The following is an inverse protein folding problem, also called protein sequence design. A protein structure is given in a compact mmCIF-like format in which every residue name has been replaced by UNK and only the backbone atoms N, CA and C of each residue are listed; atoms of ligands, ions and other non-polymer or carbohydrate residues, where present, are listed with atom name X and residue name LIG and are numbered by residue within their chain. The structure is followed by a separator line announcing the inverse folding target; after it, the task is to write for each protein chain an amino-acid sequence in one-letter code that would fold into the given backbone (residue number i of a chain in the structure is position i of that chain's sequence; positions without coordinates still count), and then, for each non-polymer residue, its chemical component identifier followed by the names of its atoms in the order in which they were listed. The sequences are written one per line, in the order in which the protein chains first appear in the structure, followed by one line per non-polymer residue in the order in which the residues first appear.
data_IF_914268712016
#
_entry.id   IF_914268712016
#
_cell.length_a   1.000
_cell.length_b   1.000
_cell.length_c   1.000
_cell.angle_alpha   90.00
_cell.angle_beta   90.00
_cell.angle_gamma   90.00
#
_symmetry.space_group_name_H-M   'P 1'
#
loop_
_entity.id
_entity.type
_entity.pdbx_description
1 polymer ?
#
# COMPACT_ATOMS: atom_id res chain seq x y z
N UNK A 1 25.04 -13.00 -4.91
CA UNK A 1 24.10 -13.02 -3.66
C UNK A 1 23.12 -13.99 -4.26
N UNK A 2 22.41 -14.97 -3.53
CA UNK A 2 21.22 -15.66 -3.94
C UNK A 2 20.16 -15.11 -3.78
N UNK A 3 19.38 -14.96 -5.39
CA UNK A 3 17.66 -14.49 -5.27
C UNK A 3 17.18 -14.77 -4.52
N UNK A 4 16.16 -13.81 -4.20
CA UNK A 4 15.33 -13.51 -3.27
C UNK A 4 14.03 -14.66 -3.93
N UNK A 5 13.69 -15.59 -2.82
CA UNK A 5 12.38 -16.40 -2.94
C UNK A 5 10.96 -15.50 -2.93
N UNK A 6 10.34 -15.32 -4.23
CA UNK A 6 9.31 -14.10 -4.51
C UNK A 6 7.90 -15.01 -4.45
N UNK A 7 7.08 -14.98 -3.52
CA UNK A 7 5.82 -15.37 -3.86
C UNK A 7 5.46 -13.75 -4.29
N UNK A 8 4.07 -14.50 -5.25
CA UNK A 8 3.01 -13.39 -5.95
C UNK A 8 1.50 -14.31 -5.49
N UNK A 9 0.34 -13.63 -5.10
CA UNK A 9 -0.58 -13.95 -4.62
C UNK A 9 -1.44 -13.90 -5.70
N UNK A 10 -1.98 -15.01 -6.20
CA UNK A 10 -2.98 -14.44 -7.88
C UNK A 10 -3.36 -15.90 -7.77
N UNK A 11 -5.23 -15.65 -8.26
CA UNK A 11 -5.16 -16.58 -9.35
C UNK A 11 -6.33 -15.47 -10.10
N UNK A 12 -6.90 -16.00 -11.23
CA UNK A 12 -7.69 -15.76 -12.27
C UNK A 12 -9.27 -15.76 -11.44
N UNK A 13 -9.31 -15.99 -10.55
CA UNK A 13 -10.99 -15.84 -9.62
C UNK A 13 -10.65 -14.77 -9.21
N UNK A 14 -9.57 -14.49 -8.31
CA UNK A 14 -9.31 -13.57 -7.14
C UNK A 14 -9.09 -12.12 -8.17
N UNK A 15 -8.27 -12.18 -9.53
CA UNK A 15 -8.44 -11.12 -10.48
C UNK A 15 -9.68 -10.65 -11.06
N UNK A 16 -10.53 -11.22 -11.13
CA UNK A 16 -12.05 -11.04 -11.74
C UNK A 16 -12.88 -10.40 -10.05
N UNK A 17 -12.44 -11.03 -9.11
CA UNK A 17 -12.60 -10.44 -7.53
C UNK A 17 -12.40 -9.06 -7.76
N UNK A 18 -10.92 -9.12 -8.04
CA UNK A 18 -10.29 -7.58 -7.58
C UNK A 18 -11.15 -6.33 -8.97
N UNK A 19 -11.40 -6.79 -9.85
CA UNK A 19 -11.77 -6.12 -11.17
C UNK A 19 -13.33 -5.67 -10.96
N UNK A 20 -13.99 -6.36 -9.98
CA UNK A 20 -15.35 -5.84 -9.65
C UNK A 20 -15.98 -4.87 -8.90
N UNK A 21 -14.77 -4.53 -8.73
CA UNK A 21 -14.89 -2.95 -7.97
C UNK A 21 -14.56 -1.99 -9.08
N UNK A 22 -16.56 -1.21 -8.69
CA UNK A 22 -16.74 -0.26 -10.14
C UNK A 22 -16.02 0.70 -9.98
N UNK A 23 -15.17 1.32 -8.67
CA UNK A 23 -14.12 2.63 -9.09
C UNK A 23 -12.63 2.55 -9.92
N UNK A 24 -12.50 1.09 -9.51
CA UNK A 24 -11.08 0.73 -10.41
C UNK A 24 -11.09 -0.42 -11.31
N UNK A 25 -11.95 -0.04 -12.44
CA UNK A 25 -12.14 -1.31 -13.79
C UNK A 25 -11.05 -1.58 -13.99
N UNK A 26 -10.82 -3.31 -13.85
CA UNK A 26 -9.90 -3.93 -14.55
C UNK A 26 -8.15 -3.40 -14.18
N UNK A 27 -8.08 -2.63 -13.35
CA UNK A 27 -6.50 -2.46 -12.39
C UNK A 27 -5.88 -3.71 -12.39
N UNK A 28 -6.57 -4.79 -11.78
CA UNK A 28 -5.86 -5.83 -11.23
C UNK A 28 -5.45 -6.60 -12.51
N UNK A 29 -6.38 -6.94 -13.28
CA UNK A 29 -5.97 -7.65 -14.83
C UNK A 29 -4.97 -7.04 -15.35
N UNK A 30 -5.26 -5.52 -15.49
CA UNK A 30 -3.85 -4.87 -16.10
C UNK A 30 -2.54 -5.24 -15.69
N UNK A 31 -2.27 -4.78 -14.58
CA UNK A 31 -1.06 -5.15 -13.64
C UNK A 31 -0.90 -6.55 -13.56
N UNK A 32 -1.59 -7.44 -13.62
CA UNK A 32 -1.27 -9.00 -13.40
C UNK A 32 -0.94 -9.03 -15.00
N UNK A 33 -1.58 -8.55 -16.43
CA UNK A 33 -1.07 -9.29 -17.85
C UNK A 33 -0.06 -8.64 -17.97
N UNK A 34 0.43 -7.31 -17.48
CA UNK A 34 1.17 -6.52 -17.83
C UNK A 34 2.62 -7.32 -17.34
N UNK A 35 3.03 -7.55 -16.06
CA UNK A 35 3.85 -8.34 -15.31
C UNK A 35 3.72 -10.23 -16.29
N UNK A 36 2.75 -10.56 -16.70
CA UNK A 36 2.74 -11.74 -17.73
C UNK A 36 3.54 -11.42 -18.86
N UNK A 37 3.17 -10.61 -19.51
CA UNK A 37 3.35 -10.02 -20.81
C UNK A 37 4.57 -9.85 -20.66
N UNK A 38 5.73 -9.04 -19.48
CA UNK A 38 6.93 -9.25 -19.66
C UNK A 38 7.50 -10.19 -19.16
N UNK A 39 7.40 -11.83 -19.10
CA UNK A 39 7.28 -13.04 -18.70
C UNK A 39 7.95 -13.28 -17.09
N UNK A 40 7.93 -12.32 -16.40
CA UNK A 40 8.09 -12.11 -15.19
C UNK A 40 7.66 -13.43 -14.24
N UNK A 41 6.28 -14.04 -14.54
CA UNK A 41 5.77 -15.20 -13.66
C UNK A 41 6.78 -16.44 -13.51
N UNK A 42 7.55 -16.53 -14.22
CA UNK A 42 8.53 -17.65 -14.24
C UNK A 42 9.97 -17.58 -13.26
N UNK A 43 9.57 -16.32 -12.50
CA UNK A 43 10.96 -16.33 -11.85
C UNK A 43 10.49 -16.04 -9.98
N UNK A 44 9.11 -15.49 -10.40
CA UNK A 44 7.94 -16.30 -8.57
C UNK A 44 7.59 -17.49 -9.01
N UNK A 45 7.38 -18.02 -7.50
CA UNK A 45 6.31 -18.66 -7.04
C UNK A 45 4.32 -18.09 -6.68
N UNK A 46 3.79 -18.24 -7.66
CA UNK A 46 2.17 -17.86 -8.16
C UNK A 46 1.94 -18.51 -7.13
N UNK A 47 0.94 -18.28 -6.26
CA UNK A 47 -0.21 -19.37 -5.55
C UNK A 47 -1.80 -18.29 -5.65
N UNK A 48 -2.26 -19.13 -5.22
CA UNK A 48 -3.55 -18.88 -5.26
C UNK A 48 -3.79 -18.26 -3.91
N UNK A 49 -4.90 -17.20 -3.58
CA UNK A 49 -5.14 -16.79 -1.99
C UNK A 49 -6.25 -17.70 -1.58
N UNK A 50 -6.25 -17.83 -0.32
CA UNK A 50 -7.44 -18.09 -0.03
C UNK A 50 -8.45 -16.63 0.46
N UNK A 51 -9.78 -17.07 0.93
CA UNK A 51 -10.51 -16.56 0.85
C UNK A 51 -10.52 -16.32 2.68
N UNK A 52 -10.63 -14.84 2.73
CA UNK A 52 -10.86 -14.55 4.63
C UNK A 52 -12.02 -14.92 5.20
N UNK A 53 -11.92 -15.76 6.12
CA UNK A 53 -12.71 -16.06 7.29
C UNK A 53 -13.45 -14.89 7.42
N UNK A 54 -14.82 -15.14 8.56
CA UNK A 54 -15.52 -13.76 8.92
C UNK A 54 -14.25 -13.59 10.48
N UNK A 55 -13.79 -14.70 11.05
CA UNK A 55 -12.69 -14.68 11.91
C UNK A 55 -11.29 -14.04 11.82
N UNK A 56 -10.90 -14.16 10.52
CA UNK A 56 -9.77 -13.52 10.30
C UNK A 56 -9.75 -12.26 10.10
N UNK A 57 -11.38 -11.36 9.70
CA UNK A 57 -11.81 -10.14 9.55
C UNK A 57 -11.56 -9.67 11.01
N UNK A 58 -12.33 -10.62 11.92
CA UNK A 58 -12.94 -9.63 12.98
C UNK A 58 -11.02 -10.04 13.74
N UNK A 59 -10.55 -10.55 13.67
CA UNK A 59 -8.98 -10.28 14.50
C UNK A 59 -8.46 -8.88 14.49
N UNK A 60 -9.04 -8.14 12.98
CA UNK A 60 -9.02 -6.43 13.86
C UNK A 60 -10.52 -5.88 13.92
N UNK A 61 -11.41 -6.01 13.10
CA UNK A 61 -12.46 -5.22 12.50
C UNK A 61 -13.83 -6.01 13.55
N UNK A 62 -14.77 -5.00 14.05
CA UNK A 62 -15.73 -5.85 14.89
C UNK A 62 -16.67 -6.22 14.85
N UNK A 63 -17.06 -7.35 14.81
CA UNK A 63 -18.06 -8.26 14.36
C UNK A 63 -19.26 -7.04 14.19
N UNK A 64 -19.79 -6.21 14.73
CA UNK A 64 -20.88 -5.49 14.62
C UNK A 64 -20.92 -4.50 12.89
N UNK A 65 -19.38 -4.34 13.02
CA UNK A 65 -18.92 -3.74 11.62
C UNK A 65 -19.34 -4.66 10.77
N UNK A 66 -18.35 -5.96 10.44
CA UNK A 66 -18.69 -6.97 9.99
C UNK A 66 -20.01 -6.94 9.22
N UNK A 67 -20.68 -7.63 10.34
CA UNK A 67 -22.19 -8.04 10.24
C UNK A 67 -23.08 -7.42 9.30
N UNK A 68 -22.73 -5.47 9.79
CA UNK A 68 -23.55 -4.74 8.74
C UNK A 68 -23.19 -5.20 7.36
N UNK A 69 -21.67 -4.99 7.19
CA UNK A 69 -20.88 -4.91 5.87
C UNK A 69 -21.58 -6.14 4.93
N UNK A 70 -21.49 -7.18 5.92
CA UNK A 70 -21.59 -8.58 5.12
C UNK A 70 -23.44 -8.13 4.64
N UNK A 71 -24.10 -7.76 5.59
CA UNK A 71 -25.51 -7.60 5.10
C UNK A 71 -25.88 -6.72 3.70
N UNK A 72 -25.14 -5.36 3.95
CA UNK A 72 -25.13 -4.33 2.80
C UNK A 72 -24.81 -4.84 1.16
N UNK A 73 -23.62 -5.61 1.58
CA UNK A 73 -23.28 -6.37 0.58
C UNK A 73 -23.87 -7.06 -0.57
N UNK A 74 -24.58 -8.02 0.77
CA UNK A 74 -25.79 -8.84 -0.17
C UNK A 74 -27.21 -8.52 -0.83
N UNK A 75 -27.39 -7.29 0.21
CA UNK A 75 -28.69 -6.53 -0.51
C UNK A 75 -28.24 -5.55 -1.63
N UNK A 76 -27.20 -5.09 -1.49
CA UNK A 76 -26.86 -3.74 -2.58
C UNK A 76 -27.17 -2.37 -2.55
N UNK A 77 -27.37 -1.36 -3.41
CA UNK A 77 -27.33 0.10 -3.66
C UNK A 77 -29.11 -0.41 -2.69
N UNK A 78 -30.23 -0.96 -2.87
CA UNK A 78 -31.74 -1.23 -2.29
C UNK A 78 -31.32 -0.94 -0.97
N UNK A 79 -30.16 -1.61 -0.05
CA UNK A 79 -30.20 -1.23 1.13
C UNK A 79 -29.89 -0.24 2.25
N UNK A 80 -31.26 0.92 1.77
CA UNK A 80 -31.28 2.24 2.54
C UNK A 80 -30.87 2.09 4.14
N UNK A 81 -29.74 1.31 4.63
CA UNK A 81 -29.81 1.24 6.25
C UNK A 81 -29.15 2.57 6.77
N UNK A 82 -29.88 3.44 7.16
CA UNK A 82 -29.74 4.67 8.29
C UNK A 82 -28.17 4.18 8.68
N UNK A 83 -27.73 3.16 9.38
CA UNK A 83 -26.73 2.51 9.92
C UNK A 83 -25.19 2.60 9.33
N UNK A 84 -25.58 2.36 7.84
CA UNK A 84 -24.35 2.42 6.57
C UNK A 84 -23.49 3.68 7.09
N UNK A 85 -24.05 4.88 7.31
CA UNK A 85 -23.16 5.95 7.33
C UNK A 85 -22.24 6.65 8.46
N UNK A 86 -22.99 5.72 9.98
CA UNK A 86 -21.92 5.21 10.91
C UNK A 86 -20.89 4.14 10.67
N UNK A 87 -20.81 3.29 9.49
CA UNK A 87 -19.89 2.79 9.39
C UNK A 87 -19.26 3.18 8.30
N UNK A 88 -19.50 4.48 7.78
CA UNK A 88 -18.56 4.82 6.55
C UNK A 88 -18.74 4.33 5.04
N UNK A 89 -20.09 3.73 5.16
CA UNK A 89 -20.17 2.91 3.77
C UNK A 89 -21.64 4.59 3.30
N UNK A 90 -20.75 4.58 2.08
CA UNK A 90 -21.82 5.69 1.36
C UNK A 90 -20.78 6.31 0.21
N UNK A 91 -20.64 7.72 0.25
CA UNK A 91 -20.51 8.29 -0.97
C UNK A 91 -18.87 7.92 -1.60
N UNK A 92 -17.87 8.05 -0.51
CA UNK A 92 -16.16 7.73 -0.57
C UNK A 92 -16.42 6.14 -0.78
N UNK A 93 -17.24 4.97 0.15
CA UNK A 93 -17.07 3.66 0.00
C UNK A 93 -18.59 3.54 -0.57
N UNK A 94 -18.95 3.26 -1.90
CA UNK A 94 -20.28 3.35 -2.24
C UNK A 94 -20.54 1.36 -1.56
N UNK A 95 -21.85 1.26 -1.03
CA UNK A 95 -22.46 0.01 -1.12
C UNK A 95 -22.58 -0.87 -2.81
N UNK A 96 -22.03 -1.69 -2.89
CA UNK A 96 -22.48 -2.42 -3.81
C UNK A 96 -22.36 -4.34 -4.22
N UNK A 97 -23.31 -4.91 -4.41
CA UNK A 97 -23.41 -6.08 -4.60
C UNK A 97 -22.15 -6.58 -4.56
N UNK A 98 -21.36 -7.75 -3.76
CA UNK A 98 -20.52 -8.58 -3.68
C UNK A 98 -18.87 -8.06 -3.42
N UNK A 99 -19.39 -6.64 -2.52
CA UNK A 99 -18.18 -5.67 -2.03
C UNK A 99 -17.57 -6.72 -0.79
N UNK A 100 -18.33 -6.79 -0.27
CA UNK A 100 -17.62 -7.98 0.98
C UNK A 100 -17.17 -9.10 0.70
N UNK A 101 -17.05 -9.92 -0.45
CA UNK A 101 -16.51 -11.03 -1.27
C UNK A 101 -15.52 -10.07 -1.85
N UNK A 102 -15.01 -9.03 -2.43
CA UNK A 102 -14.40 -8.46 -2.77
C UNK A 102 -13.27 -7.76 -1.67
N UNK A 103 -13.83 -7.13 -0.53
CA UNK A 103 -12.90 -6.91 0.54
C UNK A 103 -12.26 -8.38 1.51
N UNK A 104 -13.29 -9.13 1.78
CA UNK A 104 -12.53 -10.65 2.23
C UNK A 104 -11.63 -11.71 1.35
N UNK A 105 -11.58 -11.03 -0.09
CA UNK A 105 -10.78 -11.67 -1.29
C UNK A 105 -9.30 -11.05 -1.48
N UNK A 106 -9.17 -9.32 -0.94
CA UNK A 106 -8.50 -8.92 -0.78
C UNK A 106 -7.42 -9.02 0.42
N UNK A 107 -8.09 -9.24 1.68
CA UNK A 107 -7.92 -9.52 2.90
C UNK A 107 -7.17 -11.15 3.36
N UNK A 108 -7.97 -11.89 2.31
CA UNK A 108 -6.98 -13.87 2.56
C UNK A 108 -5.98 -13.51 1.42
N UNK A 109 -5.78 -12.73 0.72
CA UNK A 109 -5.06 -12.74 -0.23
C UNK A 109 -3.53 -12.17 0.63
N UNK A 110 -3.48 -11.01 1.02
CA UNK A 110 -2.64 -10.14 1.85
C UNK A 110 -2.29 -11.62 3.43
N UNK A 111 -2.74 -12.02 3.75
CA UNK A 111 -2.93 -12.78 4.67
C UNK A 111 -2.22 -14.29 4.24
N UNK A 112 -2.59 -15.00 2.96
CA UNK A 112 -1.90 -16.00 2.40
C UNK A 112 -0.58 -14.94 2.31
N UNK A 113 0.14 -13.95 1.56
CA UNK A 113 1.31 -13.47 1.66
C UNK A 113 1.73 -13.62 2.74
N UNK A 114 1.34 -13.02 4.25
CA UNK A 114 2.01 -12.64 4.95
C UNK A 114 2.25 -14.50 5.80
N UNK A 115 1.52 -14.68 5.88
CA UNK A 115 1.26 -16.74 5.61
C UNK A 115 2.92 -17.33 5.04
N UNK A 116 3.46 -17.09 4.00
CA UNK A 116 3.90 -17.30 3.31
C UNK A 116 5.40 -16.80 4.28
N UNK A 117 5.26 -15.63 4.18
CA UNK A 117 6.71 -14.76 5.23
C UNK A 117 6.69 -15.22 6.30
N UNK A 118 5.86 -15.49 6.86
CA UNK A 118 5.79 -16.02 8.36
C UNK A 118 5.91 -17.20 8.47
N UNK A 119 6.00 -18.43 7.76
CA UNK A 119 6.37 -19.57 7.54
C UNK A 119 7.93 -19.87 6.64
N UNK A 120 8.46 -18.86 6.19
CA UNK A 120 9.91 -18.83 5.64
C UNK A 120 10.01 -19.57 4.34
N UNK A 121 8.81 -19.39 3.52
CA UNK A 121 8.31 -20.18 2.47
C UNK A 121 8.86 -19.10 1.23
N UNK A 122 8.92 -17.76 1.31
CA UNK A 122 9.83 -16.31 0.34
C UNK A 122 10.01 -15.63 1.87
N UNK A 123 10.76 -15.01 0.44
CA UNK A 123 11.55 -13.62 1.52
C UNK A 123 11.36 -12.34 0.97
N UNK A 124 10.45 -12.37 -0.07
CA UNK A 124 9.41 -11.12 -0.34
C UNK A 124 7.85 -11.53 -0.86
N UNK A 125 6.82 -11.29 -0.46
CA UNK A 125 5.79 -11.73 -1.00
C UNK A 125 5.21 -10.69 -1.22
N UNK A 126 4.07 -11.03 -2.47
CA UNK A 126 3.41 -9.29 -3.58
C UNK A 126 1.96 -9.94 -3.42
N UNK A 127 1.45 -8.38 -3.27
CA UNK A 127 0.08 -8.54 -3.23
C UNK A 127 -0.23 -7.05 -3.77
N UNK A 128 -0.52 -7.04 -5.27
CA UNK A 128 -0.79 -5.89 -5.71
C UNK A 128 -2.05 -5.35 -5.08
N UNK A 129 -2.85 -5.85 -5.42
CA UNK A 129 -4.76 -5.53 -4.76
C UNK A 129 -4.65 -5.38 -3.58
N UNK A 130 -4.00 -5.57 -2.61
CA UNK A 130 -4.10 -5.50 -1.36
C UNK A 130 -3.52 -3.66 -1.16
N UNK A 131 -3.19 -3.37 0.02
CA UNK A 131 -2.97 -1.85 0.36
C UNK A 131 -3.66 -0.83 0.76
N UNK A 132 -5.23 -1.42 1.42
CA UNK A 132 -6.35 -0.79 1.93
C UNK A 132 -6.13 0.24 3.15
N UNK A 133 -5.01 1.08 3.19
CA UNK A 133 -4.96 1.52 4.34
C UNK A 133 -5.72 2.37 5.52
N UNK A 134 -7.13 2.76 4.96
CA UNK A 134 -7.43 3.38 5.39
C UNK A 134 -8.96 3.16 6.29
N UNK A 135 -8.97 2.04 6.34
CA UNK A 135 -10.01 1.23 6.70
C UNK A 135 -9.85 1.15 8.53
N UNK A 136 -10.65 1.50 9.13
CA UNK A 136 -10.84 1.61 10.52
C UNK A 136 -11.27 0.31 11.11
N UNK A 137 -11.08 0.27 12.47
CA UNK A 137 -11.54 -0.85 12.91
C UNK A 137 -13.52 -1.10 12.57
N UNK A 138 -13.84 -0.17 13.20
CA UNK A 138 -15.48 -0.18 13.10
C UNK A 138 -16.14 0.96 11.96
N UNK A 139 -15.42 1.27 11.00
CA UNK A 139 -15.73 2.20 9.83
C UNK A 139 -14.82 1.91 8.63
N UNK A 140 -14.86 2.16 7.07
CA UNK A 140 -15.06 1.71 6.32
C UNK A 140 -14.74 3.49 5.44
N UNK A 141 -13.43 3.61 5.13
CA UNK A 141 -12.67 5.12 4.11
C UNK A 141 -12.41 4.63 3.38
N UNK A 142 -11.71 6.13 2.41
CA UNK A 142 -11.27 6.30 1.54
C UNK A 142 -11.02 5.24 0.67
N UNK A 143 -12.15 4.27 -0.10
CA UNK A 143 -12.19 3.19 -1.03
C UNK A 143 -12.11 1.82 -0.31
N UNK A 144 -11.51 1.97 1.46
CA UNK A 144 -11.13 1.03 2.43
C UNK A 144 -12.23 0.50 3.05
N UNK A 145 -12.95 -0.40 2.82
CA UNK A 145 -14.02 -1.14 3.09
C UNK A 145 -13.29 -2.66 4.86
N UNK A 146 -12.02 -2.84 4.22
CA UNK A 146 -11.28 -3.83 4.97
C UNK A 146 -9.77 -3.55 5.03
N UNK A 147 -9.10 -3.44 6.60
CA UNK A 147 -7.88 -3.13 6.66
C UNK A 147 -6.87 -4.19 6.36
N UNK A 148 -6.63 -4.64 5.16
CA UNK A 148 -6.16 -5.87 4.97
C UNK A 148 -4.69 -5.94 5.19
N UNK A 149 -3.92 -4.94 5.44
CA UNK A 149 -2.56 -4.00 5.58
C UNK A 149 -2.48 -4.52 7.24
N UNK A 150 -3.39 -4.27 8.28
CA UNK A 150 -3.42 -4.40 9.39
C UNK A 150 -3.58 -5.90 9.45
N UNK A 151 -4.21 -6.46 8.89
CA UNK A 151 -4.52 -7.93 9.42
C UNK A 151 -3.10 -8.87 8.79
N UNK A 152 -2.23 -8.36 7.55
CA UNK A 152 -1.14 -8.81 7.27
C UNK A 152 -0.23 -8.54 8.44
N UNK A 153 -0.26 -7.21 8.47
CA UNK A 153 0.92 -7.00 10.19
C UNK A 153 0.75 -7.90 11.16
N UNK A 154 -0.81 -7.99 11.95
CA UNK A 154 -0.64 -8.83 12.84
C UNK A 154 -0.52 -10.38 12.20
N UNK A 155 -0.90 -11.17 11.19
CA UNK A 155 -0.14 -12.22 10.78
C UNK A 155 1.12 -12.53 11.15
N UNK A 156 1.89 -11.63 10.70
CA UNK A 156 3.73 -11.41 10.77
C UNK A 156 3.90 -11.51 12.60
N UNK A 157 3.16 -10.73 13.23
CA UNK A 157 3.14 -10.52 14.50
C UNK A 157 3.50 -11.95 15.09
N UNK A 158 2.38 -12.52 14.49
CA UNK A 158 2.62 -13.82 15.11
C UNK A 158 4.19 -15.01 15.31
N UNK A 159 4.82 -14.19 14.38
CA UNK A 159 6.46 -14.64 14.01
C UNK A 159 7.80 -13.56 14.04
N UNK A 160 7.07 -11.90 14.16
CA UNK A 160 8.13 -11.36 14.35
C UNK A 160 7.57 -10.22 15.28
N UNK A 161 8.78 -9.88 16.33
CA UNK A 161 8.30 -9.01 17.16
C UNK A 161 8.67 -7.37 17.29
N UNK A 162 8.74 -7.26 16.00
CA UNK A 162 9.27 -6.14 15.66
C UNK A 162 8.64 -5.80 13.71
N UNK A 163 7.38 -5.17 13.51
CA UNK A 163 7.13 -4.83 12.25
C UNK A 163 7.19 -3.72 12.19
N UNK A 164 8.19 -3.61 10.61
CA UNK A 164 7.88 -1.95 10.46
C UNK A 164 7.02 -1.83 8.82
N UNK A 165 5.69 -0.72 9.00
CA UNK A 165 5.11 -0.46 8.01
C UNK A 165 5.66 0.68 7.75
N UNK A 166 5.57 0.90 6.00
CA UNK A 166 6.48 2.05 5.20
C UNK A 166 5.11 1.96 4.14
N UNK A 167 4.56 3.51 4.15
CA UNK A 167 4.05 3.71 3.42
C UNK A 167 4.13 4.75 2.59
N UNK A 168 4.14 4.37 1.18
CA UNK A 168 4.33 5.22 -0.09
C UNK A 168 3.07 5.59 -0.73
N UNK A 169 1.94 5.69 -0.66
CA UNK A 169 0.95 6.42 -0.91
C UNK A 169 0.74 7.67 -1.09
N UNK A 170 0.33 8.58 -1.93
CA UNK A 170 0.16 10.12 -1.55
C UNK A 170 -0.83 10.45 -0.53
N UNK A 171 -1.59 9.38 0.28
CA UNK A 171 -2.61 9.54 1.76
C UNK A 171 -1.48 8.97 2.52
N UNK A 172 -2.42 10.07 3.52
CA UNK A 172 -2.08 9.31 5.21
C UNK A 172 -2.39 7.63 5.31
N UNK A 173 -1.59 7.11 5.75
CA UNK A 173 -1.73 5.23 5.96
C UNK A 173 -2.51 5.58 7.27
N UNK A 174 -3.42 6.46 7.76
CA UNK A 174 -4.08 6.51 8.95
C UNK A 174 -4.86 5.40 9.61
N UNK A 175 -5.35 4.74 8.98
CA UNK A 175 -5.93 3.64 9.50
C UNK A 175 -4.97 2.45 10.21
N UNK A 176 -3.78 2.37 9.34
CA UNK A 176 -2.89 1.65 9.67
C UNK A 176 -2.39 1.98 11.69
N UNK A 177 -2.04 3.43 11.31
CA UNK A 177 -1.50 4.34 12.29
C UNK A 177 -1.88 4.14 12.80
N UNK A 178 -3.35 4.35 13.25
CA UNK A 178 -5.17 4.20 14.43
C UNK A 178 -4.42 2.98 15.37
N UNK A 179 -4.72 1.72 14.27
CA UNK A 179 -4.30 0.38 15.03
C UNK A 179 -3.35 -0.06 15.72
N UNK A 180 -2.16 0.82 14.56
CA UNK A 180 -0.75 0.31 16.03
C UNK A 180 -0.67 1.71 16.87
N UNK A 181 -0.78 2.66 16.71
CA UNK A 181 -0.62 4.10 17.37
C UNK A 181 -0.26 3.87 18.94
N UNK A 182 -0.47 2.62 19.91
CA UNK A 182 -0.70 2.37 21.17
C UNK A 182 0.31 1.25 21.46
N UNK A 183 1.37 0.55 20.52
CA UNK A 183 2.21 -0.30 20.46
C UNK A 183 3.77 -0.03 20.03
N UNK A 184 4.77 -0.23 20.73
CA UNK A 184 5.61 -0.10 19.85
C UNK A 184 6.53 -1.34 19.49
N UNK A 185 5.28 -2.50 19.41
CA UNK A 185 5.85 -3.65 18.63
C UNK A 185 5.37 -3.43 16.92
N UNK A 186 4.51 -2.50 16.52
CA UNK A 186 4.72 -1.58 14.75
C UNK A 186 5.64 -0.60 15.27
N UNK A 187 6.15 -0.07 13.95
CA UNK A 187 5.72 1.21 13.29
C UNK A 187 5.47 1.71 12.49
N UNK A 188 4.50 2.87 12.04
CA UNK A 188 4.19 3.30 10.86
C UNK A 188 5.01 4.52 10.64
N UNK A 189 5.54 4.25 9.09
CA UNK A 189 6.06 4.98 8.70
C UNK A 189 5.47 5.42 7.19
N UNK A 190 5.08 6.59 7.30
CA UNK A 190 3.83 7.45 6.24
C UNK A 190 4.50 8.56 5.77
N UNK A 191 4.99 8.77 4.11
CA UNK A 191 4.97 9.57 3.60
C UNK A 191 4.28 9.97 2.43
N UNK A 192 3.57 11.21 3.09
CA UNK A 192 2.15 11.77 2.01
C UNK A 192 2.17 12.72 1.93
N UNK A 193 1.46 13.85 1.49
CA UNK A 193 0.41 15.04 1.05
C UNK A 193 0.17 15.27 2.39
N UNK A 194 0.46 16.38 2.82
CA UNK A 194 -0.43 17.00 4.71
C UNK A 194 -0.76 18.30 4.29
N UNK A 195 -1.88 18.85 3.77
CA UNK A 195 -2.22 20.45 3.72
C UNK A 195 -3.72 20.48 3.97
N UNK A 196 -4.01 21.82 4.22
CA UNK A 196 -5.58 21.96 4.73
C UNK A 196 -6.32 21.44 3.78
N UNK A 197 -7.51 20.55 4.18
CA UNK A 197 -8.34 19.89 3.25
C UNK A 197 -8.21 18.90 2.07
N UNK A 198 -6.71 18.03 2.51
CA UNK A 198 -6.22 17.33 1.98
C UNK A 198 -6.69 15.94 2.74
N UNK A 199 -7.45 14.98 1.90
CA UNK A 199 -7.56 13.57 2.79
C UNK A 199 -6.27 12.69 3.30
N UNK A 200 -6.46 12.02 4.61
CA UNK A 200 -7.32 11.79 5.50
C UNK A 200 -7.64 13.26 6.22
N UNK A 201 -6.74 14.23 6.15
CA UNK A 201 -6.14 15.45 7.23
C UNK A 201 -5.51 15.12 8.67
N UNK A 202 -4.95 13.87 8.52
CA UNK A 202 -4.06 13.55 9.78
C UNK A 202 -2.89 12.93 9.29
N UNK A 203 -1.93 13.15 10.16
CA UNK A 203 -0.54 12.56 9.52
C UNK A 203 0.29 14.08 10.03
N UNK A 204 0.08 14.10 10.64
CA UNK A 204 0.90 15.53 11.27
C UNK A 204 2.08 15.34 11.66
N UNK A 205 3.47 16.10 11.22
CA UNK A 205 4.92 15.75 12.21
C UNK A 205 4.82 15.25 13.78
N UNK A 206 3.67 16.30 14.25
CA UNK A 206 3.46 15.89 15.90
C UNK A 206 2.45 14.92 16.24
N UNK A 207 1.84 14.52 14.97
CA UNK A 207 1.34 12.92 15.57
C UNK A 207 2.59 11.65 15.59
N UNK A 208 2.72 11.47 16.72
CA UNK A 208 3.98 10.53 17.19
C UNK A 208 3.40 9.11 17.88
N UNK A 209 1.83 8.82 17.57
CA UNK A 209 1.66 8.45 18.54
C UNK A 209 1.33 8.03 19.99
N UNK A 210 0.59 7.23 20.77
CA UNK A 210 0.32 7.53 21.76
C UNK A 210 0.59 6.62 22.55
N UNK A 211 0.32 6.69 24.45
CA UNK A 211 1.06 5.68 25.46
C UNK A 211 2.05 5.19 25.51
N UNK A 212 2.22 3.83 25.22
CA UNK A 212 3.48 3.03 24.47
C UNK A 212 3.71 2.61 22.94
N UNK A 213 3.08 3.19 22.86
CA UNK A 213 3.83 3.31 21.10
C UNK A 213 3.91 5.02 20.58
N UNK A 214 3.77 5.98 21.57
CA UNK A 214 4.37 7.28 21.44
C UNK A 214 6.04 6.64 20.33
N UNK A 215 6.44 7.84 19.95
CA UNK A 215 7.59 7.70 19.19
C UNK A 215 7.25 6.64 17.96
N UNK A 216 6.40 5.68 18.04
CA UNK A 216 6.47 4.74 17.10
C UNK A 216 5.71 4.90 15.76
N UNK A 217 4.89 6.06 15.86
CA UNK A 217 4.37 6.33 14.48
C UNK A 217 5.23 7.76 14.17
N UNK A 218 5.55 7.43 12.85
CA UNK A 218 6.89 8.71 12.02
C UNK A 218 5.35 9.25 10.89
N UNK A 219 5.34 10.43 10.90
CA UNK A 219 5.23 10.82 9.44
C UNK A 219 6.10 12.17 9.07
N UNK A 220 5.53 11.78 7.43
CA UNK A 220 6.79 12.50 6.77
C UNK A 220 5.67 13.37 5.51
N UNK A 221 4.77 14.77 6.14
CA UNK A 221 4.14 15.65 5.76
C UNK A 221 4.93 16.25 4.17
N UNK A 222 4.31 16.09 3.68
CA UNK A 222 4.92 16.27 1.55
C UNK A 222 4.04 17.39 1.14
N UNK A 223 4.51 18.42 0.76
CA UNK A 223 3.50 19.41 -0.03
C UNK A 223 3.64 19.00 -1.43
N UNK A 224 2.54 19.72 -2.47
CA UNK A 224 2.48 19.18 -4.01
C UNK A 224 4.11 19.45 -5.38
N UNK A 225 3.91 18.49 -5.71
CA UNK A 225 5.06 18.91 -7.11
C UNK A 225 6.52 18.18 -6.50
N UNK A 226 6.41 17.25 -5.55
CA UNK A 226 7.50 16.75 -5.31
C UNK A 226 7.97 15.12 -6.19
N UNK A 227 9.39 15.70 -6.64
CA UNK A 227 9.87 14.49 -7.53
C UNK A 227 10.85 13.54 -7.01
N UNK A 228 11.57 12.80 -8.19
CA UNK A 228 12.21 11.44 -7.94
C UNK A 228 13.35 11.96 -6.50
N UNK A 229 14.20 12.82 -6.93
CA UNK A 229 15.26 13.06 -6.37
C UNK A 229 15.21 13.44 -4.84
N UNK A 230 14.21 14.44 -4.52
CA UNK A 230 13.85 14.82 -3.68
C UNK A 230 13.41 13.75 -2.47
N UNK A 231 12.75 13.34 -2.83
CA UNK A 231 11.20 12.11 -2.85
C UNK A 231 12.54 10.76 -2.14
N UNK A 232 13.39 10.49 -3.13
CA UNK A 232 14.32 9.33 -2.73
C UNK A 232 15.59 9.85 -1.47
N UNK A 233 16.21 11.29 -1.84
CA UNK A 233 16.91 11.31 -0.44
C UNK A 233 15.90 11.64 1.07
N UNK A 234 14.88 12.16 1.09
CA UNK A 234 13.97 12.07 2.51
C UNK A 234 13.58 11.10 2.94
N UNK A 235 13.36 10.00 1.51
CA UNK A 235 12.84 8.41 2.02
C UNK A 235 14.27 7.75 2.59
N UNK A 236 14.86 8.07 2.09
CA UNK A 236 16.69 7.31 2.10
C UNK A 236 16.78 7.90 3.29
N UNK A 237 17.25 8.81 3.53
CA UNK A 237 17.76 9.66 5.14
C UNK A 237 16.73 8.91 6.63
N UNK A 238 15.03 9.14 6.19
CA UNK A 238 14.49 8.34 7.56
C UNK A 238 14.33 7.46 7.37
N UNK A 239 14.23 6.28 6.48
CA UNK A 239 14.03 5.00 6.45
C UNK A 239 15.74 4.52 6.67
N UNK A 240 16.63 4.75 6.80
CA UNK A 240 17.70 4.69 7.39
C UNK A 240 17.89 4.48 8.35
N UNK A 241 17.46 5.83 9.26
CA UNK A 241 17.28 6.58 10.59
C UNK A 241 16.53 5.21 11.66
N UNK A 242 14.84 5.16 10.86
CA UNK A 242 14.03 4.08 11.59
C UNK A 242 14.41 2.87 11.54
N UNK A 243 15.32 2.32 10.52
CA UNK A 243 15.92 0.87 10.63
C UNK A 243 16.97 0.43 11.57
N UNK A 244 17.88 1.77 11.55
CA UNK A 244 19.04 1.49 12.62
C UNK A 244 18.45 1.75 14.00
N UNK A 245 17.27 2.26 14.48
CA UNK A 245 16.83 2.41 15.65
C UNK A 245 15.67 1.59 15.98
N UNK A 246 14.95 0.94 14.96
CA UNK A 246 13.77 -0.05 15.31
C UNK A 246 14.17 -1.10 15.23
N UNK A 247 15.13 -1.47 14.41
CA UNK A 247 15.65 -2.83 13.94
C UNK A 247 14.40 -4.06 13.04
N UNK A 248 13.86 -3.26 12.58
CA UNK A 248 12.42 -4.34 12.15
C UNK A 248 13.02 -5.83 11.64
N UNK A 249 12.15 -6.68 12.03
CA UNK A 249 12.12 -8.71 11.94
C UNK A 249 11.74 -8.70 10.72
N UNK A 250 10.74 -7.99 10.08
CA UNK A 250 9.60 -7.51 9.29
C UNK A 250 9.45 -6.43 8.46
N UNK A 251 9.07 -6.28 7.24
CA UNK A 251 8.46 -4.78 7.13
C UNK A 251 7.78 -5.66 5.80
N UNK A 252 6.19 -4.28 5.93
CA UNK A 252 5.59 -4.01 4.85
C UNK A 252 5.52 -2.98 4.48
N UNK A 253 5.40 -3.17 2.88
CA UNK A 253 5.58 -1.81 2.24
C UNK A 253 4.08 -1.49 1.27
N UNK A 254 3.23 -0.43 1.76
CA UNK A 254 2.35 -0.04 0.41
C UNK A 254 2.96 0.85 -0.40
N UNK A 255 3.22 0.41 -1.65
CA UNK A 255 3.29 1.12 -3.14
C UNK A 255 1.86 1.87 -3.52
N UNK A 256 1.37 2.65 -3.33
CA UNK A 256 0.46 3.46 -3.61
C UNK A 256 0.67 3.94 -4.76
N UNK A 257 0.42 4.10 -5.47
CA UNK A 257 0.59 4.68 -7.55
C UNK A 257 0.05 5.59 -7.44
N UNK A 258 -0.85 6.78 -6.82
CA UNK A 258 -1.47 8.18 -6.64
C UNK A 258 -0.47 9.27 -6.60
N UNK A 259 0.77 8.34 -6.15
CA UNK A 259 1.93 9.52 -5.86
C UNK A 259 2.50 10.16 -7.36
N UNK A 260 2.20 9.31 -8.09
CA UNK A 260 2.97 9.11 -10.05
C UNK A 260 2.44 10.41 -10.37
N UNK A 261 3.50 10.71 -11.43
CA UNK A 261 3.05 12.28 -12.53
C UNK A 261 2.17 11.48 -13.23
N UNK A 262 0.51 12.22 -13.56
CA UNK A 262 -0.30 11.80 -14.80
C UNK A 262 -1.27 11.06 -13.52
N UNK A 263 -1.47 11.04 -12.42
CA UNK A 263 -2.47 10.86 -11.15
C UNK A 263 -3.50 11.99 -11.53
N UNK A 264 -4.94 10.99 -11.60
CA UNK A 264 -5.85 12.12 -11.09
C UNK A 264 -5.91 12.80 -9.69
N UNK A 265 -5.42 12.38 -8.53
CA UNK A 265 -5.53 13.36 -7.59
C UNK A 265 -4.33 14.40 -7.73
N UNK A 266 -3.32 14.83 -9.17
CA UNK A 266 -2.62 15.34 -9.46
C UNK A 266 -1.42 16.55 -8.02
N UNK A 267 -1.08 15.72 -7.22
CA UNK A 267 -0.39 16.04 -6.20
C UNK A 267 0.63 15.89 -6.53
N UNK A 268 1.91 14.79 -5.79
CA UNK A 268 2.90 14.72 -6.61
C UNK A 268 3.24 14.40 -7.83
N UNK A 269 4.88 14.17 -8.26
CA UNK A 269 5.48 14.51 -9.58
C UNK A 269 6.44 12.68 -9.68
N UNK A 270 6.21 11.78 -8.75
CA UNK A 270 6.81 10.72 -9.09
C UNK A 270 7.03 10.45 -10.34
N UNK A 271 8.20 9.40 -10.61
CA UNK A 271 7.84 8.41 -11.75
C UNK A 271 7.87 6.85 -10.87
N UNK A 272 7.86 5.97 -11.37
CA UNK A 272 7.96 4.28 -11.18
C UNK A 272 9.51 4.23 -10.71
N UNK A 273 10.19 5.02 -11.23
CA UNK A 273 11.46 4.85 -10.94
C UNK A 273 12.14 5.47 -9.58
N UNK A 274 11.59 6.70 -8.98
CA UNK A 274 11.81 6.95 -7.65
C UNK A 274 11.69 6.13 -6.49
N UNK A 275 9.94 5.70 -6.93
CA UNK A 275 9.37 5.06 -5.56
C UNK A 275 10.60 3.34 -5.64
N UNK A 276 11.07 3.09 -7.05
CA UNK A 276 11.86 1.52 -6.89
C UNK A 276 13.44 1.62 -6.52
N UNK A 277 13.56 3.41 -6.11
CA UNK A 277 14.80 3.32 -5.65
C UNK A 277 14.53 3.12 -3.89
N UNK A 278 13.70 3.76 -3.43
CA UNK A 278 12.96 3.53 -2.14
C UNK A 278 12.89 1.65 -1.72
N UNK A 279 11.91 1.03 -2.75
CA UNK A 279 11.83 0.12 -2.17
C UNK A 279 13.96 -1.03 -2.89
N UNK A 280 14.14 -0.39 -3.39
CA UNK A 280 15.62 -0.99 -3.42
C UNK A 280 16.40 -0.89 -1.77
N UNK A 281 16.25 0.26 -1.26
CA UNK A 281 16.81 0.53 -0.04
C UNK A 281 16.64 -0.51 0.76
N UNK A 282 14.97 -0.53 1.05
CA UNK A 282 13.89 -1.43 1.98
C UNK A 282 14.36 -2.71 1.48
N UNK A 283 14.73 -3.10 0.34
CA UNK A 283 15.15 -4.96 0.19
C UNK A 283 16.35 -5.07 0.47
N UNK A 284 17.62 -4.48 0.57
CA UNK A 284 18.64 -4.03 1.16
C UNK A 284 18.80 -4.61 2.37
N UNK A 285 17.94 -4.58 3.10
CA UNK A 285 17.80 -4.99 4.90
C UNK A 285 17.53 -6.37 4.47
N UNK A 286 17.25 -7.22 3.45
CA UNK A 286 17.06 -8.32 3.31
C UNK A 286 16.72 -8.94 4.84
N UNK A 287 15.09 -8.53 5.10
CA UNK A 287 14.20 -8.66 5.96
C UNK A 287 12.93 -9.37 4.98
N UNK A 288 12.28 -10.44 6.27
CA UNK A 288 10.78 -10.76 5.19
C UNK A 288 10.10 -9.65 5.04
N UNK A 289 9.65 -9.15 4.01
CA UNK A 289 9.09 -8.31 3.17
C UNK A 289 8.18 -8.39 2.58
N UNK A 290 6.60 -7.76 2.91
CA UNK A 290 5.21 -7.72 1.97
C UNK A 290 4.95 -6.67 1.71
N UNK A 291 4.83 -6.81 0.14
CA UNK A 291 4.86 -5.60 -1.29
C UNK A 291 3.00 -5.48 -1.04
N UNK A 292 2.48 -4.58 -0.97
CA UNK A 292 0.98 -4.35 -1.63
C UNK A 292 1.01 -3.14 -2.35
N UNK A 293 -0.12 -2.85 -2.75
CA UNK A 293 -0.77 -1.69 -3.74
C UNK A 293 -1.06 -0.51 -3.19
N UNK A 294 -1.91 -0.30 -3.25
CA UNK A 294 -2.47 1.16 -2.58
C UNK A 294 -3.60 1.82 -3.97
N UNK A 295 -3.38 2.68 -3.24
CA UNK A 295 -4.13 4.18 -3.93
C UNK A 295 -3.34 3.84 -5.76
N UNK A 296 -3.61 4.56 -6.65
CA UNK A 296 -3.08 4.78 -7.94
C UNK A 296 -4.56 4.69 -9.10
N UNK A 297 -4.98 5.91 -9.68
CA UNK A 297 -5.96 6.07 -10.30
C UNK A 297 -5.50 6.08 -11.44
N UNK A 298 -4.45 6.51 -11.97
CA UNK A 298 -4.32 6.68 -13.64
C UNK A 298 -3.79 4.79 -14.02
N UNK A 299 -5.20 3.96 -14.30
CA UNK A 299 -4.64 2.54 -14.91
C UNK A 299 -3.31 2.16 -14.82
N UNK A 300 -2.96 2.78 -16.10
CA UNK A 300 -2.01 2.56 -16.89
C UNK A 300 -0.60 2.52 -16.33
N UNK A 301 -0.90 3.62 -15.61
CA UNK A 301 0.44 4.07 -15.02
C UNK A 301 0.92 3.60 -13.36
N UNK A 302 -0.29 3.15 -13.04
CA UNK A 302 -0.53 1.66 -11.55
C UNK A 302 0.54 0.54 -12.32
N UNK A 303 -0.43 -0.05 -13.61
CA UNK A 303 0.29 -1.13 -14.14
C UNK A 303 1.90 -1.30 -14.42
N UNK A 304 2.60 -0.09 -15.19
CA UNK A 304 3.67 0.06 -15.68
C UNK A 304 4.71 -0.12 -14.16
N UNK A 305 3.88 1.12 -13.14
CA UNK A 305 4.70 1.27 -11.61
C UNK A 305 4.88 -0.14 -11.18
N UNK A 306 3.58 -1.17 -10.83
CA UNK A 306 3.92 -2.12 -10.14
C UNK A 306 4.63 -3.25 -11.07
N UNK A 307 4.59 -3.29 -12.05
CA UNK A 307 5.23 -4.12 -13.08
C UNK A 307 6.94 -4.20 -13.12
N UNK A 308 7.56 -2.59 -12.47
CA UNK A 308 8.49 -2.62 -12.50
C UNK A 308 9.19 -2.59 -11.48
N UNK A 309 8.24 -2.41 -10.33
CA UNK A 309 8.35 -3.04 -9.03
C UNK A 309 8.81 -4.31 -8.83
N UNK A 310 7.86 -5.11 -9.86
CA UNK A 310 8.22 -6.63 -9.00
C UNK A 310 9.26 -6.98 -10.29
N UNK A 311 9.92 -6.51 -11.19
CA UNK A 311 10.96 -6.74 -11.77
C UNK A 311 12.20 -6.42 -11.00
N UNK A 312 12.04 -5.16 -10.40
CA UNK A 312 13.40 -4.94 -9.15
C UNK A 312 13.56 -5.86 -8.22
N UNK A 313 12.05 -6.48 -7.87
CA UNK A 313 12.47 -7.39 -6.44
C UNK A 313 12.71 -8.64 -7.47
N UNK A 314 13.26 -9.31 -8.37
CA UNK A 314 12.93 -10.17 -9.09
C UNK A 314 14.87 -9.51 -9.76
N UNK A 315 15.28 -8.80 -9.91
CA UNK A 315 16.32 -8.40 -9.86
C UNK A 315 16.57 -8.79 -11.47
N UNK A 316 15.34 -8.17 -12.11
CA UNK A 316 15.05 -8.46 -14.03
C UNK A 316 15.07 -6.83 -14.60
N UNK A 317 15.75 -6.64 -15.82
CA UNK A 317 15.74 -5.31 -16.07
C UNK A 317 14.64 -5.59 -17.39
N UNK A 318 14.03 -4.64 -17.39
CA UNK A 318 12.76 -4.80 -18.29
C UNK A 318 13.08 -3.75 -19.86
N UNK A 319 12.84 -4.44 -20.87
CA UNK A 319 12.70 -3.03 -21.93
C UNK A 319 11.82 -2.22 -21.78
N UNK A 320 12.26 -0.94 -22.21
CA UNK A 320 11.27 0.04 -22.25
C UNK A 320 9.92 -0.12 -23.10
N UNK A 321 10.36 -0.65 -24.40
CA UNK A 321 8.91 -1.35 -25.06
C UNK A 321 8.09 -2.19 -24.35
N UNK A 322 6.69 -1.89 -24.30
CA UNK A 322 5.64 -2.88 -23.77
C UNK A 322 5.04 -3.92 -24.49
N UNK A 323 5.11 -5.04 -24.03
CA UNK A 323 4.73 -6.37 -24.83
C UNK A 323 3.61 -6.36 -25.02
N UNK A 324 2.93 -6.35 -26.26
CA UNK A 324 1.25 -6.28 -26.79
C UNK A 324 0.72 -7.94 -26.08
N UNK A 325 -0.11 -7.34 -25.58
CA UNK A 325 -1.47 -7.73 -24.15
C UNK A 325 -2.48 -7.19 -24.28
N UNK A 326 -3.51 -8.24 -24.07
CA UNK A 326 -5.04 -7.29 -24.07
C UNK A 326 -5.40 -5.81 -23.74
N UNK A 327 -4.78 -5.28 -22.86
CA UNK A 327 -4.60 -3.69 -22.63
C UNK A 327 -3.70 -3.33 -22.90
N UNK A 328 -3.22 -3.45 -24.24
CA UNK A 328 -1.50 -2.78 -24.61
C UNK A 328 -2.41 -1.64 -25.49
N UNK A 329 -3.57 -1.15 -25.75
CA UNK A 329 -3.90 0.17 -26.54
C UNK A 329 -3.99 1.20 -25.17
N UNK A 330 -4.49 1.05 -23.93
CA UNK A 330 -4.11 1.68 -22.81
C UNK A 330 -3.04 2.44 -22.50
N UNK A 331 -2.07 1.77 -23.34
CA UNK A 331 -0.37 2.36 -23.08
C UNK A 331 -0.03 3.33 -24.26
N UNK A 332 -1.22 4.12 -25.06
CA UNK A 332 -0.67 4.80 -25.91
C UNK A 332 -0.58 6.39 -25.39
N UNK A 333 0.19 6.57 -25.96
CA UNK A 333 0.88 6.64 -27.32
C UNK A 333 2.10 6.47 -27.26
N UNK A 334 2.48 6.36 -26.62
CA UNK A 334 3.88 5.68 -26.63
C UNK A 334 4.58 4.49 -26.23
N UNK A 335 3.61 4.09 -25.61
CA UNK A 335 3.80 2.21 -25.50
C UNK A 335 5.23 2.03 -24.52
N UNK A 336 5.36 2.97 -24.22
CA UNK A 336 6.84 2.72 -23.34
C UNK A 336 6.36 2.47 -21.44
N UNK A 337 7.32 2.00 -20.80
CA UNK A 337 6.77 1.32 -19.49
C UNK A 337 6.91 2.70 -18.93
N UNK A 338 8.13 3.65 -18.98
CA UNK A 338 8.51 4.84 -17.87
C UNK A 338 7.46 5.50 -18.35
N UNK A 339 7.39 6.40 -16.92
CA UNK A 339 6.49 7.38 -17.02
C UNK A 339 7.47 8.92 -17.01
N UNK A 340 6.39 9.98 -17.70
CA UNK A 340 7.27 10.80 -17.87
C UNK A 340 6.98 11.64 -16.78
N UNK A 341 7.83 12.67 -16.12
CA UNK A 341 7.55 13.71 -15.33
C UNK A 341 6.97 14.77 -15.62
N UNK A 342 5.43 15.20 -15.02
CA UNK A 342 5.07 16.57 -15.15
C UNK A 342 5.79 17.34 -15.29
N UNK A 343 5.42 18.85 -15.45
CA UNK A 343 5.93 20.09 -15.66
C UNK A 343 5.43 20.78 -14.09
N UNK A 344 4.89 20.32 -13.07
CA UNK A 344 4.40 20.79 -12.04
C UNK A 344 5.94 21.43 -10.95
N UNK A 345 5.72 22.61 -10.44
CA UNK A 345 6.58 23.00 -9.67
C UNK A 345 6.43 22.21 -8.12
N UNK A 346 7.83 22.00 -7.71
CA UNK A 346 8.21 21.48 -6.38
C UNK A 346 7.96 22.19 -5.47
N UNK A 347 6.95 22.22 -4.99
CA UNK A 347 6.20 23.23 -3.42
C UNK A 347 6.85 22.92 -2.12
N UNK A 348 7.86 21.83 -1.68
CA UNK A 348 8.32 21.31 -1.14
C UNK A 348 9.43 22.27 -0.71
N UNK A 349 9.79 23.38 0.34
CA UNK A 349 10.85 24.03 1.03
C UNK A 349 11.63 23.48 1.39
N UNK A 350 13.10 23.15 1.32
CA UNK A 350 13.92 22.64 1.55
C UNK A 350 14.69 23.13 3.02
N UNK A 351 14.31 23.84 3.54
CA UNK A 351 14.77 24.57 5.16
C UNK A 351 13.08 23.61 5.62
N UNK A 352 12.45 23.56 5.30
CA UNK A 352 11.15 22.98 6.01
C UNK A 352 11.01 21.63 5.84
N UNK A 353 11.67 20.46 4.96
CA UNK A 353 12.40 19.35 4.62
C UNK A 353 12.88 18.79 6.00
N UNK A 354 14.16 19.96 6.14
CA UNK A 354 15.24 19.94 7.02
C UNK A 354 14.99 20.31 8.50
N UNK A 355 13.46 20.67 8.72
CA UNK A 355 12.97 20.49 10.17
C UNK A 355 12.18 19.28 10.34
N UNK A 356 11.74 19.29 9.79
CA UNK A 356 11.06 17.66 9.75
C UNK A 356 11.87 16.77 9.72
N UNK A 357 12.63 16.43 9.16
CA UNK A 357 13.65 15.75 9.37
C UNK A 357 14.30 15.66 10.82
N UNK A 358 14.98 17.07 11.07
CA UNK A 358 15.52 16.69 12.74
C UNK A 358 14.29 16.58 13.23
N UNK A 359 13.05 16.67 13.58
CA UNK A 359 11.90 16.66 14.16
C UNK A 359 11.69 14.67 14.48
N UNK A 360 11.98 14.53 13.02
CA UNK A 360 12.25 12.68 13.17
C UNK A 360 13.39 12.20 13.80
N UNK A 361 14.24 12.71 13.83
CA UNK A 361 15.54 12.32 14.06
C UNK A 361 15.49 12.62 16.03
N UNK A 362 14.63 13.53 16.36
CA UNK A 362 14.96 14.02 17.30
C UNK A 362 13.67 13.16 18.14
N UNK A 363 12.59 12.78 17.38
CA UNK A 363 11.63 11.85 18.15
C UNK A 363 11.99 9.98 17.64
N UNK A 364 13.09 9.69 17.46
CA UNK A 364 13.49 8.68 16.82
C UNK A 364 14.36 8.15 18.26
N UNK A 365 14.91 9.51 18.97
CA UNK A 365 15.66 9.25 20.02
C UNK A 365 15.37 8.83 21.52
N UNK A 366 13.59 8.90 21.53
CA UNK A 366 12.66 8.64 22.27
C UNK A 366 12.37 7.01 22.49
N UNK A 367 12.60 6.72 20.89
CA UNK A 367 12.45 4.96 20.88
C UNK A 367 13.24 3.91 21.83
N UNK A 368 12.63 3.38 23.36
CA UNK A 368 13.39 2.56 23.75
C UNK A 368 13.03 1.07 23.81
#
# INVERSE_FOLDING_TARGET
MASSRVLYVHSDDYVRTCDSMARLPHRASMVHLLIKAYGLLKFMRVIAPRMASHDDLAAFHSDAYLSHFELVSREGEDADLPESQQYGLGYDCPVMEGVFEYAAAVAGATLTAAEGLRNGVCDVALNWAGGWHHAKKDEASGFCYVNDVVLGILKLREQFQRVLYIDFDLHHGDGVEDAFSFTPKVVTLSFHKFSPGFFPGTGDIAEVGLGRGRFYSINVPLSDGIADEKYVDICHSVLQAVNTTFLPEAVVCQFGADTLAGDPMCSFNLTPKGLGQCLQIVLGWQKPTLLLGGGGYHLANTARCWTYLTALVLDQVLASEIPEHQFFPEYGPDYVLEVTPGCRSDTNNPAHLDQVLAEIRENLKHMA
#
